data_IF_971640226049
#
_entry.id   IF_971640226049
#
_cell.length_a   1.000
_cell.length_b   1.000
_cell.length_c   1.000
_cell.angle_alpha   90.00
_cell.angle_beta   90.00
_cell.angle_gamma   90.00
#
_symmetry.space_group_name_H-M   'P 1'
#
loop_
_entity.id
_entity.type
_entity.pdbx_description
1 polymer ?
#
# COMPACT_ATOMS: atom_id res chain seq x y z
N UNK A 1 7.76 4.33 -16.39
CA UNK A 1 8.57 4.65 -14.76
C UNK A 1 8.74 2.86 -14.95
N UNK A 2 9.07 1.96 -14.34
CA UNK A 2 8.74 0.50 -14.35
C UNK A 2 8.14 0.15 -13.01
N UNK A 3 7.13 -0.55 -13.29
CA UNK A 3 6.52 -0.78 -12.09
C UNK A 3 6.56 -2.31 -12.07
N UNK A 4 7.04 -2.36 -11.05
CA UNK A 4 7.48 -3.78 -9.63
C UNK A 4 6.58 -4.28 -9.08
N UNK A 5 5.82 -5.49 -9.10
CA UNK A 5 4.47 -5.66 -8.62
C UNK A 5 5.51 -7.33 -7.42
N UNK A 6 4.62 -7.89 -6.11
CA UNK A 6 5.09 -8.62 -5.25
C UNK A 6 5.24 -9.89 -5.64
N UNK A 7 6.22 -9.94 -6.23
CA UNK A 7 6.66 -11.38 -7.11
C UNK A 7 7.95 -11.04 -8.56
N UNK A 8 7.88 -9.90 -9.01
CA UNK A 8 8.71 -9.55 -10.14
C UNK A 8 10.19 -9.21 -10.07
N UNK A 9 10.50 -9.21 -8.70
CA UNK A 9 12.13 -8.73 -8.28
C UNK A 9 12.45 -9.89 -6.98
N UNK A 10 12.82 -11.16 -7.31
CA UNK A 10 13.25 -12.00 -6.74
C UNK A 10 14.61 -11.91 -5.41
N UNK A 11 15.03 -10.90 -5.40
CA UNK A 11 15.89 -10.26 -4.29
C UNK A 11 15.34 -8.86 -3.46
N UNK A 12 14.48 -8.87 -4.34
CA UNK A 12 13.62 -7.74 -3.34
C UNK A 12 13.92 -6.12 -3.83
N UNK A 13 13.18 -5.30 -3.70
CA UNK A 13 13.61 -3.93 -4.42
C UNK A 13 13.76 -2.44 -3.32
N UNK A 14 14.51 -1.93 -3.62
CA UNK A 14 14.78 -0.24 -2.72
C UNK A 14 13.62 0.36 -3.19
N UNK A 15 12.77 0.63 -2.16
CA UNK A 15 12.14 2.05 -1.97
C UNK A 15 12.32 2.90 -1.27
N UNK A 16 11.96 4.09 -1.93
CA UNK A 16 12.36 5.71 -0.85
C UNK A 16 10.58 5.97 -0.47
N UNK A 17 10.34 5.75 1.05
CA UNK A 17 9.20 6.26 1.41
C UNK A 17 9.47 7.47 1.63
N UNK A 18 8.62 8.45 1.27
CA UNK A 18 8.46 10.23 1.35
C UNK A 18 7.38 10.33 2.37
N UNK A 19 7.35 11.44 2.47
CA UNK A 19 6.14 11.82 3.97
C UNK A 19 5.46 13.38 3.24
N UNK A 20 4.58 13.93 3.92
CA UNK A 20 4.10 15.32 3.23
C UNK A 20 5.40 16.50 4.03
N UNK A 21 5.51 17.30 3.68
CA UNK A 21 6.41 18.59 3.70
C UNK A 21 6.28 18.89 5.35
N UNK A 22 4.69 18.98 6.12
CA UNK A 22 4.62 19.48 7.39
C UNK A 22 4.90 18.16 8.26
N UNK A 23 4.94 17.02 8.14
CA UNK A 23 5.18 15.70 9.23
C UNK A 23 6.70 15.34 8.95
N UNK A 24 6.45 14.82 10.69
CA UNK A 24 7.78 14.41 10.53
C UNK A 24 8.43 12.85 9.48
N UNK A 25 9.38 12.50 9.24
CA UNK A 25 9.70 11.40 8.38
C UNK A 25 9.40 9.84 10.06
N UNK A 26 8.81 8.79 9.33
CA UNK A 26 9.16 7.52 10.00
C UNK A 26 10.52 7.18 10.03
N UNK A 27 10.99 7.33 10.48
CA UNK A 27 12.62 6.37 11.22
C UNK A 27 12.59 4.83 11.20
N UNK A 28 13.43 4.35 10.62
CA UNK A 28 14.06 2.97 10.46
C UNK A 28 14.66 2.69 12.14
N UNK A 29 14.71 1.80 12.74
CA UNK A 29 14.57 1.31 14.00
C UNK A 29 14.10 1.96 15.37
N UNK A 30 13.66 3.14 15.00
CA UNK A 30 12.43 3.98 15.94
C UNK A 30 11.18 3.74 16.27
N UNK A 31 10.66 4.01 14.51
CA UNK A 31 8.97 3.83 14.24
C UNK A 31 8.90 2.36 13.51
N UNK A 32 9.67 1.75 13.02
CA UNK A 32 9.51 0.42 11.97
C UNK A 32 10.67 -0.10 12.31
N UNK A 33 11.19 -1.52 12.06
CA UNK A 33 12.28 -2.03 11.65
C UNK A 33 12.33 -3.06 10.60
N UNK A 34 12.86 -4.00 10.22
CA UNK A 34 12.68 -5.09 9.39
C UNK A 34 12.13 -6.25 9.66
N UNK A 35 11.26 -6.55 10.51
CA UNK A 35 9.90 -7.44 10.66
C UNK A 35 9.01 -6.68 10.83
N UNK A 36 8.50 -5.51 10.25
CA UNK A 36 7.24 -4.75 10.56
C UNK A 36 6.73 -4.88 8.94
N UNK A 37 5.48 -5.51 8.21
CA UNK A 37 4.97 -5.87 7.52
C UNK A 37 4.48 -4.17 6.88
N UNK A 38 5.32 -3.78 6.05
CA UNK A 38 4.75 -2.19 5.32
C UNK A 38 3.39 -2.94 4.59
N UNK A 39 2.26 -2.48 4.47
CA UNK A 39 0.82 -2.64 3.76
C UNK A 39 0.94 -0.99 3.09
N UNK A 40 -0.03 -0.89 1.93
CA UNK A 40 -0.70 0.21 1.39
C UNK A 40 -1.79 0.92 2.77
N UNK A 41 -1.61 2.28 2.84
CA UNK A 41 -2.57 2.56 3.71
C UNK A 41 -4.10 3.29 2.72
N UNK A 42 -4.78 2.30 2.72
CA UNK A 42 -6.06 2.83 1.69
C UNK A 42 -6.95 3.27 2.85
N UNK A 43 -8.04 4.42 2.18
CA UNK A 43 -9.46 4.79 2.82
C UNK A 43 -10.09 4.21 2.16
N UNK A 44 -11.19 4.26 2.69
CA UNK A 44 -12.43 3.86 2.33
C UNK A 44 -13.00 5.12 0.65
N UNK A 45 -12.36 6.57 1.15
CA UNK A 45 -12.48 7.25 -0.30
C UNK A 45 -11.67 6.60 -1.50
N UNK A 46 -10.37 6.18 -0.69
CA UNK A 46 -9.46 5.47 -2.08
C UNK A 46 -10.21 4.64 -3.06
N UNK A 47 -10.73 3.54 -1.95
CA UNK A 47 -11.45 2.57 -2.43
C UNK A 47 -12.77 2.71 -3.43
N UNK A 48 -13.45 3.87 -2.91
CA UNK A 48 -14.91 4.05 -3.74
C UNK A 48 -14.23 5.06 -5.46
N UNK A 49 -13.14 5.58 -5.09
CA UNK A 49 -12.34 5.87 -6.27
C UNK A 49 -12.10 4.93 -7.44
N UNK A 50 -11.69 4.29 -6.58
CA UNK A 50 -11.18 2.85 -7.36
C UNK A 50 -12.47 2.05 -8.12
N UNK A 51 -13.65 1.81 -7.41
CA UNK A 51 -14.70 1.80 -7.98
C UNK A 51 -15.39 2.07 -8.97
N UNK A 52 -15.62 2.96 -9.33
CA UNK A 52 -15.81 4.17 -9.96
C UNK A 52 -15.75 4.78 -11.09
N UNK A 53 -13.66 4.89 -11.55
CA UNK A 53 -13.26 5.07 -12.03
C UNK A 53 -11.97 4.12 -12.72
N UNK A 54 -11.55 3.25 -11.64
CA UNK A 54 -10.78 2.43 -12.48
C UNK A 54 -11.19 0.87 -12.43
N UNK A 55 -12.51 0.14 -12.38
CA UNK A 55 -12.98 -0.58 -11.76
C UNK A 55 -12.44 -1.77 -12.88
N UNK A 56 -12.29 -1.38 -13.73
CA UNK A 56 -11.85 -2.37 -14.87
C UNK A 56 -10.34 -2.81 -15.19
N UNK A 57 -9.62 -1.53 -14.41
CA UNK A 57 -8.28 -1.31 -14.68
C UNK A 57 -7.43 -2.46 -13.39
N UNK A 58 -8.49 -2.63 -11.94
CA UNK A 58 -7.67 -3.02 -10.94
C UNK A 58 -8.43 -4.79 -10.74
N UNK A 59 -7.02 -5.39 -11.09
CA UNK A 59 -7.58 -7.17 -11.13
C UNK A 59 -8.03 -7.60 -10.44
N UNK A 60 -8.90 -8.64 -10.22
CA UNK A 60 -9.18 -9.45 -9.34
C UNK A 60 -8.67 -9.83 -8.06
N UNK A 61 -7.18 -10.31 -8.35
CA UNK A 61 -6.54 -10.62 -6.81
C UNK A 61 -6.32 -9.31 -6.22
N UNK A 62 -6.17 -8.16 -6.77
CA UNK A 62 -6.06 -6.71 -5.80
C UNK A 62 -7.53 -6.56 -4.77
N UNK A 63 -8.33 -6.80 -5.39
CA UNK A 63 -9.91 -6.62 -5.08
C UNK A 63 -9.71 -7.52 -3.88
N UNK A 64 -9.51 -8.61 -3.87
CA UNK A 64 -9.06 -9.86 -2.51
C UNK A 64 -8.34 -8.99 -1.68
N UNK A 65 -7.57 -8.37 -2.37
CA UNK A 65 -5.66 -8.03 -1.14
C UNK A 65 -6.98 -6.54 -0.43
N UNK A 66 -7.63 -5.98 -1.37
CA UNK A 66 -8.38 -4.97 -1.17
C UNK A 66 -9.40 -5.41 0.35
N UNK A 67 -10.56 -6.18 0.57
CA UNK A 67 -10.86 -7.07 1.10
C UNK A 67 -9.86 -7.23 2.42
N UNK A 68 -9.15 -8.16 2.42
CA UNK A 68 -7.96 -8.38 3.72
C UNK A 68 -7.56 -7.26 4.11
N UNK A 69 -7.45 -5.97 3.58
CA UNK A 69 -6.62 -4.87 3.98
C UNK A 69 -7.79 -3.78 5.10
N UNK A 70 -9.28 -3.77 4.24
CA UNK A 70 -9.88 -3.33 4.90
C UNK A 70 -10.43 -3.52 6.71
N UNK A 71 -9.89 -4.95 7.12
CA UNK A 71 -10.10 -4.95 8.68
C UNK A 71 -8.85 -4.13 9.46
N UNK A 72 -7.34 -4.70 8.71
CA UNK A 72 -6.47 -4.48 9.30
C UNK A 72 -6.51 -2.86 9.79
N UNK A 73 -7.14 -1.93 8.72
CA UNK A 73 -7.05 -0.67 8.99
C UNK A 73 -8.36 -0.08 9.44
N UNK A 74 -9.31 -0.87 9.95
CA UNK A 74 -10.89 -0.18 10.64
C UNK A 74 -11.74 0.24 9.48
N UNK A 75 -11.71 -0.17 8.05
CA UNK A 75 -12.20 0.12 6.89
C UNK A 75 -13.68 -0.23 7.30
N UNK A 76 -15.03 0.18 7.36
CA UNK A 76 -16.00 -0.97 7.26
C UNK A 76 -16.02 -1.40 5.89
#
# INVERSE_FOLDING_TARGET
>A
MEIVKKSQAGAGVAVKVEHAVYESAKMFGRHFDDKDEVISQITRQSIDVLKESFRAEVASEEWLLIKQLKPKLGIP
#
